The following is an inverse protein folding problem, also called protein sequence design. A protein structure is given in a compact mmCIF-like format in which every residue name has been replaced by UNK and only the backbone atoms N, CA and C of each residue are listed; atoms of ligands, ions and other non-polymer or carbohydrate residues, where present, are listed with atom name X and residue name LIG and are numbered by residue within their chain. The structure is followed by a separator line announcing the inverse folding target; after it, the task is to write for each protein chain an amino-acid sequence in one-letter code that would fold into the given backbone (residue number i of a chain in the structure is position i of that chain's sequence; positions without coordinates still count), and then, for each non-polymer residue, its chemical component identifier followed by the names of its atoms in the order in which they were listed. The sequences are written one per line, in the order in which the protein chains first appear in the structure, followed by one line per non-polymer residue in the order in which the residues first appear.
data_IF_281337092646
#
_entry.id   IF_281337092646
#
_cell.length_a   1.000
_cell.length_b   1.000
_cell.length_c   1.000
_cell.angle_alpha   90.00
_cell.angle_beta   90.00
_cell.angle_gamma   90.00
#
_symmetry.space_group_name_H-M   'P 1'
#
loop_
_entity.id
_entity.type
_entity.pdbx_description
1 polymer ?
#
# COMPACT_ATOMS: atom_id res chain seq x y z
N UNK A 1 2.82 -20.47 18.33
CA UNK A 1 3.55 -19.32 18.40
C UNK A 1 4.81 -19.34 17.60
N UNK A 2 5.26 -18.79 16.43
CA UNK A 2 6.22 -19.03 16.02
C UNK A 2 7.22 -17.11 16.51
N UNK A 3 8.58 -17.79 16.44
CA UNK A 3 9.73 -17.03 17.15
C UNK A 3 10.50 -16.66 15.58
N UNK A 4 10.33 -15.07 14.76
CA UNK A 4 10.81 -14.15 14.18
C UNK A 4 12.16 -13.08 14.15
N UNK A 5 12.98 -13.18 13.90
CA UNK A 5 13.87 -11.96 14.18
C UNK A 5 13.65 -10.74 14.06
N UNK A 6 12.66 -10.33 12.73
CA UNK A 6 12.11 -9.40 12.17
C UNK A 6 10.98 -9.73 12.28
N UNK A 7 10.46 -8.45 12.84
CA UNK A 7 8.66 -8.52 11.77
C UNK A 7 8.41 -7.10 11.25
N UNK A 8 7.98 -6.86 9.95
CA UNK A 8 7.80 -5.58 9.52
C UNK A 8 6.17 -5.95 9.04
N UNK A 9 5.54 -4.34 9.69
CA UNK A 9 3.99 -4.42 9.14
C UNK A 9 4.15 -3.44 8.49
N UNK A 10 3.40 -4.11 7.13
CA UNK A 10 3.07 -2.84 5.86
C UNK A 10 4.60 -2.94 5.08
N UNK A 11 3.74 -3.48 4.13
CA UNK A 11 4.97 -3.55 2.72
C UNK A 11 5.21 -2.30 2.08
N UNK A 12 5.23 -1.25 2.61
CA UNK A 12 5.76 -0.03 1.66
C UNK A 12 6.62 0.00 1.66
N UNK A 13 7.16 1.41 0.97
CA UNK A 13 8.47 1.64 0.19
C UNK A 13 9.95 1.24 1.56
N UNK A 14 9.75 1.98 2.65
CA UNK A 14 10.59 2.23 3.77
C UNK A 14 10.32 0.23 4.26
N UNK A 15 9.25 -0.34 4.50
CA UNK A 15 9.61 -1.44 5.19
C UNK A 15 10.26 -2.85 4.05
N UNK A 16 9.66 -2.50 2.67
CA UNK A 16 10.29 -3.83 1.61
C UNK A 16 11.89 -3.26 1.85
N UNK A 17 12.33 -2.44 1.51
CA UNK A 17 13.51 -1.56 1.51
C UNK A 17 14.53 -2.15 3.28
N UNK A 18 14.37 -2.18 3.99
CA UNK A 18 14.80 -2.43 5.21
C UNK A 18 14.66 -3.86 5.08
N UNK A 19 13.75 -4.74 4.78
CA UNK A 19 13.29 -6.49 5.03
C UNK A 19 14.53 -7.20 3.84
N UNK A 20 14.87 -6.33 2.61
CA UNK A 20 15.49 -6.84 1.63
C UNK A 20 16.98 -5.87 2.62
N UNK A 21 17.43 -5.40 2.85
CA UNK A 21 18.31 -5.05 3.64
C UNK A 21 19.25 -5.89 4.89
N UNK A 22 18.02 -6.25 5.52
CA UNK A 22 17.69 -7.23 6.72
C UNK A 22 17.95 -8.86 6.29
N UNK A 23 17.53 -9.24 4.72
CA UNK A 23 17.88 -10.46 4.52
C UNK A 23 19.11 -10.48 4.17
N UNK A 24 19.30 -9.81 3.42
CA UNK A 24 20.99 -9.66 2.59
C UNK A 24 22.09 -9.53 3.75
N UNK A 25 21.41 -9.68 5.33
CA UNK A 25 22.61 -9.86 5.79
C UNK A 25 22.32 -11.07 6.92
N UNK A 26 21.54 -12.00 6.14
CA UNK A 26 20.87 -12.94 6.94
C UNK A 26 20.16 -13.22 7.70
N UNK A 27 19.50 -12.04 8.01
CA UNK A 27 18.51 -12.11 9.00
C UNK A 27 17.20 -12.63 8.61
N UNK A 28 16.39 -13.25 9.71
CA UNK A 28 14.75 -13.51 9.20
C UNK A 28 14.31 -12.50 9.69
N UNK A 29 13.03 -12.59 8.34
CA UNK A 29 12.49 -11.29 8.32
C UNK A 29 10.66 -11.51 7.89
N UNK A 30 9.96 -11.26 8.62
CA UNK A 30 8.51 -11.79 8.25
C UNK A 30 7.65 -9.99 8.34
N UNK A 31 7.74 -10.30 6.85
CA UNK A 31 6.53 -8.61 6.04
C UNK A 31 5.40 -9.12 6.32
N UNK A 32 4.25 -8.67 6.48
CA UNK A 32 3.02 -8.96 6.56
C UNK A 32 1.93 -7.39 5.66
N UNK A 33 1.21 -7.97 4.97
CA UNK A 33 0.66 -7.23 4.47
C UNK A 33 -1.08 -7.15 4.26
N UNK A 34 -1.62 -6.38 4.47
CA UNK A 34 -3.20 -6.13 4.93
C UNK A 34 -3.61 -6.48 3.38
N UNK A 35 -2.95 -5.90 2.20
CA UNK A 35 -3.58 -5.45 0.91
C UNK A 35 -3.22 -6.63 0.06
N UNK A 36 -3.00 -7.02 -1.26
CA UNK A 36 -2.20 -7.56 -1.65
C UNK A 36 -2.72 -6.03 -2.80
N UNK A 37 -3.00 -5.26 -3.22
CA UNK A 37 -3.09 -4.11 -3.76
C UNK A 37 -2.24 -2.68 -3.29
N UNK A 38 -1.51 -3.50 -2.35
CA UNK A 38 -0.74 -2.14 -1.43
C UNK A 38 0.76 -2.66 -1.92
N UNK A 39 0.86 -4.16 -2.61
CA UNK A 39 2.31 -4.53 -2.77
C UNK A 39 3.69 -3.21 -3.24
N UNK A 40 4.76 -3.00 -2.25
CA UNK A 40 5.53 -1.71 -2.64
C UNK A 40 4.90 -0.25 -2.05
N UNK A 41 3.61 -0.22 -1.57
CA UNK A 41 3.31 1.02 -0.83
C UNK A 41 2.33 1.78 -1.66
N UNK A 42 2.57 3.41 -1.22
CA UNK A 42 1.74 4.12 -1.58
C UNK A 42 2.40 4.84 -2.85
N UNK A 43 3.41 5.22 -2.78
CA UNK A 43 4.12 5.73 -4.19
C UNK A 43 3.51 4.94 -5.12
N UNK A 44 3.84 3.50 -5.12
CA UNK A 44 3.64 2.57 -6.55
C UNK A 44 2.21 2.47 -7.03
N UNK A 45 1.09 2.38 -5.90
CA UNK A 45 -0.23 2.05 -6.48
C UNK A 45 -0.85 3.07 -5.77
N UNK A 46 -1.07 4.09 -5.21
CA UNK A 46 -1.82 5.28 -4.97
C UNK A 46 -1.75 6.98 -5.14
N UNK A 47 0.06 6.82 -5.26
CA UNK A 47 0.04 8.43 -5.60
C UNK A 47 1.60 8.62 -5.92
N UNK A 48 2.29 8.16 -6.01
CA UNK A 48 3.45 9.57 -6.99
C UNK A 48 3.25 8.87 -8.40
N UNK A 49 3.46 7.25 -8.60
CA UNK A 49 3.36 6.48 -10.02
C UNK A 49 2.09 6.72 -10.75
N UNK A 50 1.51 6.21 -10.14
CA UNK A 50 -0.12 6.62 -10.87
C UNK A 50 -0.33 8.05 -11.19
N UNK A 51 -0.29 9.45 -10.18
CA UNK A 51 -0.23 10.55 -10.98
C UNK A 51 0.69 11.02 -11.39
N UNK A 52 1.66 10.56 -11.51
CA UNK A 52 2.51 11.33 -13.18
C UNK A 52 1.82 10.24 -14.28
N UNK A 53 1.98 8.79 -14.20
CA UNK A 53 1.20 8.48 -15.54
C UNK A 53 0.38 9.77 -16.18
N UNK A 54 -0.92 9.63 -15.41
CA UNK A 54 -2.19 10.32 -15.82
C UNK A 54 -1.75 12.01 -16.54
N UNK A 55 -0.63 12.26 -15.45
CA UNK A 55 -0.50 13.78 -15.72
C UNK A 55 0.47 13.53 -17.36
N UNK A 56 1.21 12.85 -17.67
CA UNK A 56 2.07 12.50 -18.41
C UNK A 56 1.51 12.03 -19.68
N UNK A 57 0.06 11.07 -19.68
CA UNK A 57 -0.67 10.69 -20.71
C UNK A 57 -1.65 11.86 -21.23
N UNK A 58 -2.12 12.68 -20.40
CA UNK A 58 -2.82 13.63 -20.67
C UNK A 58 -2.01 14.85 -21.59
N UNK A 59 -0.47 14.68 -21.44
CA UNK A 59 0.70 15.92 -21.88
C UNK A 59 0.67 15.37 -23.45
N UNK A 60 0.35 13.70 -23.72
CA UNK A 60 0.15 13.25 -24.54
C UNK A 60 -0.72 13.53 -25.55
N UNK A 61 -2.11 13.64 -25.14
CA UNK A 61 -3.08 13.90 -25.85
C UNK A 61 -4.43 12.32 -25.43
N UNK A 62 -3.16 11.71 -24.90
CA UNK A 62 -4.16 10.35 -24.58
C UNK A 62 -5.47 10.34 -23.70
N UNK A 63 -6.69 10.00 -24.43
CA UNK A 63 -7.91 9.75 -23.30
C UNK A 63 -8.05 9.22 -22.24
N UNK A 64 -8.96 9.78 -21.32
CA UNK A 64 -8.75 10.00 -19.67
C UNK A 64 -8.83 8.38 -19.66
N UNK A 65 -10.01 8.08 -20.18
CA UNK A 65 -10.19 6.28 -20.00
C UNK A 65 -8.71 5.05 -20.36
N UNK A 66 -8.28 5.55 -21.57
CA UNK A 66 -7.15 5.22 -22.01
C UNK A 66 -5.93 5.50 -21.18
N UNK A 67 -5.84 6.71 -20.39
CA UNK A 67 -4.42 6.88 -19.13
C UNK A 67 -5.08 6.23 -17.81
N UNK A 68 -5.98 6.51 -17.70
CA UNK A 68 -6.68 5.24 -16.34
C UNK A 68 -6.35 4.05 -16.73
N UNK A 69 -6.66 3.12 -17.59
CA UNK A 69 -6.05 1.79 -18.22
C UNK A 69 -4.46 1.34 -18.27
N UNK A 70 -3.89 2.67 -18.65
CA UNK A 70 -2.64 2.44 -19.02
C UNK A 70 -2.13 2.29 -17.51
N UNK A 71 -2.78 2.69 -16.22
CA UNK A 71 -2.18 3.57 -15.05
C UNK A 71 -2.48 2.14 -14.13
N UNK A 72 -3.67 1.30 -14.38
CA UNK A 72 -3.94 0.19 -14.08
C UNK A 72 -2.97 -1.28 -14.67
N UNK A 73 -2.58 -0.93 -15.49
CA UNK A 73 -1.54 -2.34 -16.15
C UNK A 73 -0.53 -1.56 -15.99
N UNK A 74 0.42 -0.32 -15.26
CA UNK A 74 1.50 -0.10 -14.99
C UNK A 74 1.41 -0.48 -13.32
N UNK A 75 0.27 -0.23 -12.57
CA UNK A 75 0.50 -0.27 -11.28
C UNK A 75 0.55 -1.82 -10.78
N UNK A 76 -0.18 -2.75 -11.79
CA UNK A 76 -0.08 -3.94 -11.52
C UNK A 76 0.86 -4.61 -11.89
N UNK A 77 1.48 -4.60 -12.88
CA UNK A 77 2.94 -4.62 -12.96
C UNK A 77 3.59 -4.37 -11.81
N UNK A 78 4.26 -3.71 -11.14
CA UNK A 78 4.42 -2.85 -10.71
C UNK A 78 4.18 -3.76 -9.08
N UNK A 79 3.42 -3.70 -8.71
CA UNK A 79 3.19 -4.65 -7.33
C UNK A 79 3.81 -6.06 -7.45
N UNK A 80 3.62 -6.84 -8.36
CA UNK A 80 3.64 -7.95 -8.58
C UNK A 80 5.59 -7.88 -8.77
N UNK A 81 6.12 -7.09 -9.61
CA UNK A 81 7.42 -7.08 -9.25
C UNK A 81 8.21 -6.90 -7.82
N UNK A 82 7.28 -6.13 -7.17
CA UNK A 82 7.47 -5.71 -6.00
C UNK A 82 7.41 -7.00 -4.96
N UNK A 83 6.21 -7.54 -4.99
CA UNK A 83 5.96 -8.75 -4.49
C UNK A 83 6.89 -10.02 -4.72
N UNK A 84 7.22 -10.22 -6.01
CA UNK A 84 8.50 -10.96 -6.45
C UNK A 84 10.14 -10.99 -5.84
N UNK A 85 10.35 -9.60 -5.94
CA UNK A 85 11.42 -8.89 -5.18
C UNK A 85 11.99 -9.65 -3.95
N UNK A 86 10.61 -9.61 -2.98
CA UNK A 86 10.99 -10.39 -1.63
C UNK A 86 10.86 -11.49 -1.15
N UNK A 87 9.54 -12.24 -2.28
CA UNK A 87 9.14 -13.48 -1.95
C UNK A 87 10.44 -14.44 -2.49
N UNK A 88 11.27 -13.71 -3.58
CA UNK A 88 12.46 -14.44 -3.92
C UNK A 88 13.43 -14.70 -3.27
N UNK A 89 13.35 -14.03 -1.85
CA UNK A 89 14.62 -13.73 -0.75
C UNK A 89 14.47 -15.29 0.30
N UNK A 90 15.59 -15.92 0.44
CA UNK A 90 15.09 -17.34 1.18
C UNK A 90 15.02 -16.71 2.89
N UNK A 91 15.72 -15.52 3.00
CA UNK A 91 15.34 -15.12 4.19
C UNK A 91 14.32 -14.38 4.78
N UNK A 92 13.24 -14.40 3.68
CA UNK A 92 12.38 -13.35 3.79
C UNK A 92 10.76 -13.85 3.44
N UNK A 93 9.83 -13.90 4.65
CA UNK A 93 8.85 -14.82 4.12
C UNK A 93 7.71 -13.00 4.14
N UNK A 94 6.61 -13.23 2.79
CA UNK A 94 5.64 -12.54 2.62
C UNK A 94 3.89 -13.04 3.48
N UNK A 95 3.38 -12.46 4.35
CA UNK A 95 2.15 -13.10 5.02
C UNK A 95 1.18 -12.23 4.52
N UNK A 96 0.37 -12.40 3.83
CA UNK A 96 -0.87 -11.87 3.76
C UNK A 96 -1.66 -11.46 4.88
N UNK A 97 -2.25 -10.59 6.08
CA UNK A 97 -3.10 -10.29 6.90
C UNK A 97 -3.21 -8.83 7.40
N UNK A 98 -4.19 -8.90 8.57
CA UNK A 98 -4.01 -8.21 9.29
C UNK A 98 -3.20 -8.43 10.51
N UNK A 99 -2.27 -7.48 11.56
CA UNK A 99 -1.32 -7.44 12.16
C UNK A 99 -1.96 -6.87 13.42
N UNK A 100 -2.19 -7.44 14.40
CA UNK A 100 -2.89 -6.48 16.19
C UNK A 100 -1.79 -6.86 16.90
N UNK A 101 -1.09 -5.76 17.69
CA UNK A 101 -0.45 -6.57 19.30
C UNK A 101 -1.62 -6.85 20.31
N UNK A 102 -0.74 -8.12 19.98
CA UNK A 102 -1.24 -8.95 21.52
C UNK A 102 -0.44 -9.05 23.29
N UNK A 103 0.29 -8.14 22.73
CA UNK A 103 1.29 -7.98 24.22
C UNK A 103 2.80 -7.46 23.37
N UNK A 104 3.76 -6.99 24.49
CA UNK A 104 5.44 -6.95 23.75
C UNK A 104 5.62 -7.68 23.31
N UNK A 105 6.35 -7.19 21.75
CA UNK A 105 6.80 -7.99 20.83
C UNK A 105 5.94 -9.17 20.59
N UNK A 106 4.68 -9.25 20.78
CA UNK A 106 3.78 -10.43 20.02
C UNK A 106 2.88 -9.98 19.44
N UNK A 107 2.43 -10.20 18.33
CA UNK A 107 1.55 -9.68 17.51
C UNK A 107 0.72 -11.20 16.81
N UNK A 108 -0.62 -10.91 16.59
CA UNK A 108 -1.60 -12.31 15.76
C UNK A 108 -1.88 -11.13 14.69
N UNK A 109 -1.44 -12.43 13.55
CA UNK A 109 -2.42 -12.13 12.07
C UNK A 109 -3.18 -12.68 11.80
N UNK A 110 -4.52 -12.27 11.28
CA UNK A 110 -5.31 -12.39 11.17
C UNK A 110 -5.46 -12.16 9.38
N UNK A 111 -5.44 -13.83 8.69
CA UNK A 111 -5.40 -14.05 7.12
C UNK A 111 -6.66 -13.80 6.26
N UNK A 112 -6.42 -13.59 5.17
CA UNK A 112 -7.78 -13.42 4.11
C UNK A 112 -8.76 -14.84 4.58
N UNK A 113 -8.16 -16.04 4.89
CA UNK A 113 -9.04 -17.65 5.20
C UNK A 113 -9.18 -17.48 6.29
N UNK A 114 -9.26 -16.53 7.45
CA UNK A 114 -10.13 -16.45 8.73
C UNK A 114 -8.63 -17.19 9.69
N UNK A 115 -7.61 -17.82 9.41
CA UNK A 115 -7.35 -17.88 10.57
C UNK A 115 -6.16 -16.87 11.58
N UNK A 116 -5.89 -17.43 12.60
CA UNK A 116 -5.03 -16.41 13.02
C UNK A 116 -3.96 -16.90 13.41
N UNK A 117 -2.90 -16.32 13.53
CA UNK A 117 -1.27 -17.00 13.32
C UNK A 117 -0.71 -15.91 13.97
N UNK A 118 0.28 -16.30 15.33
CA UNK A 118 0.79 -15.88 16.30
C UNK A 118 2.30 -16.15 15.96
N UNK A 119 3.26 -14.48 16.43
CA UNK A 119 3.95 -14.22 16.41
C UNK A 119 4.64 -13.75 17.40
N UNK A 120 6.25 -13.73 17.63
CA UNK A 120 6.68 -13.22 18.65
C UNK A 120 8.20 -12.74 17.90
N UNK A 121 8.01 -11.36 18.09
CA UNK A 121 9.58 -10.19 17.10
C UNK A 121 10.70 -10.25 17.79
N UNK A 122 11.28 -10.50 18.04
CA UNK A 122 12.82 -9.64 18.79
C UNK A 122 12.38 -7.86 18.35
N UNK A 123 12.65 -7.58 16.87
CA UNK A 123 12.23 -6.20 16.66
C UNK A 123 11.26 -6.32 15.55
N UNK A 124 9.95 -5.51 15.81
CA UNK A 124 9.22 -5.09 15.29
C UNK A 124 8.95 -3.73 14.81
N UNK A 125 8.81 -3.96 13.28
CA UNK A 125 8.77 -2.53 12.94
C UNK A 125 7.64 -1.98 12.06
N UNK A 126 6.96 -0.88 12.79
CA UNK A 126 5.20 -0.31 11.90
C UNK A 126 5.81 0.76 11.08
N UNK A 127 5.37 0.21 9.75
CA UNK A 127 5.59 0.86 8.44
C UNK A 127 3.91 0.94 7.71
N UNK A 128 2.98 0.78 8.35
CA UNK A 128 1.38 1.11 8.22
C UNK A 128 1.25 2.01 7.01
N UNK A 129 1.76 3.37 6.62
CA UNK A 129 1.88 4.41 6.13
C UNK A 129 0.71 5.55 6.84
N UNK A 130 0.38 6.10 5.88
CA UNK A 130 -1.10 7.20 6.02
C UNK A 130 -2.75 6.86 5.91
N UNK A 131 -3.24 7.39 6.09
CA UNK A 131 -4.14 7.64 5.04
C UNK A 131 -4.64 9.23 5.14
N UNK A 132 -6.01 9.29 4.21
CA UNK A 132 -6.47 10.57 3.94
C UNK A 132 -7.15 10.93 5.19
N UNK A 133 -7.08 12.35 5.57
CA UNK A 133 -8.26 12.63 6.44
C UNK A 133 -9.43 13.19 5.46
N UNK A 134 -10.31 12.89 5.96
CA UNK A 134 -11.59 13.48 5.55
C UNK A 134 -11.98 14.53 7.31
N UNK A 135 -11.49 16.45 6.03
CA UNK A 135 -12.00 17.53 7.27
C UNK A 135 -13.31 17.59 7.64
N UNK A 136 -13.89 17.80 9.01
CA UNK A 136 -14.92 18.29 9.32
C UNK A 136 -15.73 19.04 9.04
N UNK A 137 -16.10 19.21 8.00
CA UNK A 137 -16.87 19.93 7.48
C UNK A 137 -18.45 19.62 6.71
N UNK A 138 -19.36 20.19 7.42
CA UNK A 138 -20.91 20.14 7.61
C UNK A 138 -21.42 19.73 6.18
N UNK A 139 -21.81 18.30 5.92
CA UNK A 139 -22.68 17.81 4.42
C UNK A 139 -20.96 17.00 3.77
N UNK A 140 -19.84 16.98 4.41
CA UNK A 140 -19.12 16.82 3.24
C UNK A 140 -19.03 15.15 3.24
N UNK A 141 -19.17 14.86 4.73
CA UNK A 141 -18.84 12.81 4.87
C UNK A 141 -19.82 12.70 4.45
N UNK A 142 -21.49 13.02 4.05
CA UNK A 142 -22.28 12.52 3.43
C UNK A 142 -22.48 12.52 2.11
N UNK A 143 -22.10 13.21 1.53
CA UNK A 143 -21.81 13.60 -0.08
C UNK A 143 -21.71 12.22 -0.67
N UNK A 144 -22.51 11.76 -1.14
CA UNK A 144 -22.52 10.60 -2.79
C UNK A 144 -21.28 10.77 -3.64
N UNK A 145 -20.68 12.07 -3.43
CA UNK A 145 -19.69 12.19 -4.26
C UNK A 145 -18.54 12.96 -3.80
N UNK A 146 -17.81 12.46 -2.63
CA UNK A 146 -17.23 12.77 -2.15
C UNK A 146 -16.20 11.66 -2.42
N UNK A 147 -15.19 12.23 -3.18
CA UNK A 147 -13.61 11.19 -3.21
C UNK A 147 -12.35 11.65 -2.73
N UNK A 148 -11.36 10.88 -2.10
CA UNK A 148 -10.11 10.99 -1.80
C UNK A 148 -9.23 11.23 -3.57
N UNK A 149 -7.84 11.45 -3.43
CA UNK A 149 -7.23 11.45 -4.25
C UNK A 149 -6.87 10.16 -5.16
N UNK A 150 -6.83 8.95 -4.38
CA UNK A 150 -7.10 7.58 -4.82
C UNK A 150 -8.43 7.32 -5.61
N UNK A 151 -9.46 7.72 -4.90
CA UNK A 151 -10.69 7.47 -5.94
C UNK A 151 -10.52 8.43 -7.10
N UNK A 152 -10.38 9.69 -6.91
CA UNK A 152 -10.22 10.42 -8.64
C UNK A 152 -9.26 9.74 -9.24
N UNK A 153 -8.70 9.20 -8.56
CA UNK A 153 -7.04 8.79 -10.04
C UNK A 153 -7.84 7.20 -10.73
N UNK A 154 -8.97 6.67 -9.90
CA UNK A 154 -9.55 4.96 -10.21
C UNK A 154 -10.85 5.95 -10.92
N UNK A 155 -11.17 6.64 -11.25
CA UNK A 155 -12.52 6.83 -11.69
C UNK A 155 -12.53 6.61 -13.23
N UNK A 156 -13.87 6.02 -13.71
CA UNK A 156 -13.86 5.58 -15.00
C UNK A 156 -14.30 6.49 -15.98
N UNK A 157 -14.25 7.52 -15.83
CA UNK A 157 -14.66 8.92 -16.47
C UNK A 157 -14.40 10.14 -16.07
N UNK A 158 -13.77 11.10 -17.03
CA UNK A 158 -13.59 12.49 -16.68
C UNK A 158 -14.93 13.25 -16.03
N UNK A 159 -15.01 13.47 -14.71
CA UNK A 159 -15.59 14.30 -14.25
C UNK A 159 -16.35 15.63 -14.84
N UNK A 160 -17.57 15.74 -15.19
CA UNK A 160 -18.12 17.17 -16.09
C UNK A 160 -17.18 18.68 -15.11
N UNK A 161 -17.77 18.67 -13.53
CA UNK A 161 -16.79 19.21 -13.13
C UNK A 161 -16.35 18.81 -11.48
N UNK A 162 -15.35 19.37 -10.77
CA UNK A 162 -14.75 19.29 -9.98
C UNK A 162 -14.09 19.65 -9.21
N UNK A 163 -14.75 19.88 -7.47
CA UNK A 163 -14.27 20.65 -6.50
C UNK A 163 -13.43 20.42 -5.91
N UNK A 164 -12.71 20.55 -5.86
CA UNK A 164 -10.80 20.14 -4.36
C UNK A 164 -11.06 21.22 -3.37
N UNK A 165 -11.10 20.29 -2.76
CA UNK A 165 -10.98 20.81 -0.98
C UNK A 165 -9.67 20.94 -0.43
N UNK A 166 -9.10 21.98 -0.29
CA UNK A 166 -7.97 21.58 -0.06
C UNK A 166 -6.52 22.27 -1.24
N UNK A 167 -5.45 22.95 -0.80
CA UNK A 167 -4.56 22.68 -1.63
C UNK A 167 -3.01 22.65 -1.65
N UNK A 168 -3.08 21.95 -1.15
CA UNK A 168 -1.58 21.45 -0.22
C UNK A 168 -0.78 20.22 -1.15
N UNK A 169 0.57 19.59 -0.30
CA UNK A 169 1.02 18.50 -1.18
C UNK A 169 0.57 17.78 -1.48
N UNK A 170 -1.05 16.84 -1.12
CA UNK A 170 -1.58 16.29 -1.80
C UNK A 170 -2.84 16.49 -1.63
#
# INVERSE_FOLDING_TARGET
MKTVKNIIIGFGKGGKTLAKFLAQHGEQVLVIEKSKQMYGGTCINIACLPSKRLIIEAAHGTSFEDAVDGKNVMTSQLRQKNYQMLASEENITVLDGTAHFTGNHTIDVQTPDGQTLSYKGERIFINTGATPTIPDIPGLKNSPFLMNSTQAMDQPKLPRELVIIGGGYI
#
